data_IF_005594665370
#
_entry.id   IF_005594665370
#
_cell.length_a   1.000
_cell.length_b   1.000
_cell.length_c   1.000
_cell.angle_alpha   90.00
_cell.angle_beta   90.00
_cell.angle_gamma   90.00
#
_symmetry.space_group_name_H-M   'P 1'
#
loop_
_entity.id
_entity.type
_entity.pdbx_description
1 polymer ?
#
# COMPACT_ATOMS: atom_id res chain seq x y z
N UNK A 1 19.36 7.38 43.37
CA UNK A 1 19.63 5.93 42.73
C UNK A 1 18.75 4.72 42.24
N UNK A 2 17.67 4.24 42.81
CA UNK A 2 16.85 3.33 42.52
C UNK A 2 15.86 3.50 41.56
N UNK A 3 15.45 5.17 41.16
CA UNK A 3 14.44 5.47 40.15
C UNK A 3 15.19 5.43 38.93
N UNK A 4 16.26 6.13 38.92
CA UNK A 4 17.26 6.02 37.70
C UNK A 4 17.37 4.60 36.96
N UNK A 5 17.77 3.73 37.69
CA UNK A 5 17.79 2.48 37.57
C UNK A 5 16.82 1.08 36.95
N UNK A 6 15.55 1.92 37.88
CA UNK A 6 14.26 1.25 37.44
C UNK A 6 13.86 1.91 35.89
N UNK A 7 14.49 3.16 36.06
CA UNK A 7 13.99 3.74 34.64
C UNK A 7 14.48 2.93 33.47
N UNK A 8 16.06 2.72 33.65
CA UNK A 8 16.83 2.60 32.67
C UNK A 8 16.39 0.91 32.36
N UNK A 9 16.19 0.23 32.94
CA UNK A 9 15.65 -1.12 33.54
C UNK A 9 14.13 -0.96 32.17
N UNK A 10 13.73 -0.12 32.38
CA UNK A 10 11.95 -0.25 31.48
C UNK A 10 12.67 0.01 29.80
N UNK A 11 13.47 0.89 30.05
CA UNK A 11 13.84 1.96 28.69
C UNK A 11 14.85 0.65 28.10
N UNK A 12 15.15 0.16 28.55
CA UNK A 12 16.47 -1.29 28.25
C UNK A 12 15.31 -2.13 27.52
N UNK A 13 14.30 -2.46 28.64
CA UNK A 13 13.19 -3.93 28.02
C UNK A 13 12.56 -3.38 26.66
N UNK A 14 11.87 -2.16 26.76
CA UNK A 14 11.67 -1.61 25.34
C UNK A 14 12.00 -1.71 24.08
N UNK A 15 13.66 -0.83 24.38
CA UNK A 15 14.35 -0.86 23.08
C UNK A 15 14.80 -2.80 22.39
N UNK A 16 14.84 -3.79 23.49
CA UNK A 16 14.91 -5.01 23.22
C UNK A 16 13.77 -5.54 22.83
N UNK A 17 12.24 -5.60 23.14
CA UNK A 17 11.57 -5.97 22.89
C UNK A 17 11.09 -4.94 21.08
N UNK A 18 11.53 -3.62 21.14
CA UNK A 18 11.42 -3.16 19.98
C UNK A 18 12.36 -3.75 18.82
N UNK A 19 13.75 -4.42 19.15
CA UNK A 19 14.88 -4.33 18.11
C UNK A 19 14.36 -6.18 17.79
N UNK A 20 13.45 -7.00 18.52
CA UNK A 20 12.97 -7.96 18.32
C UNK A 20 11.92 -7.85 17.02
N UNK A 21 11.20 -7.41 16.99
CA UNK A 21 9.55 -6.92 16.39
C UNK A 21 10.45 -6.78 15.23
N UNK A 22 9.92 -7.79 14.36
CA UNK A 22 10.10 -7.83 12.54
C UNK A 22 9.03 -6.95 12.14
N UNK A 23 9.31 -5.85 11.68
CA UNK A 23 8.54 -4.21 11.12
C UNK A 23 8.54 -5.24 9.91
N UNK A 24 7.21 -5.16 9.45
CA UNK A 24 6.82 -5.17 7.94
C UNK A 24 6.52 -3.28 7.24
N UNK A 25 7.42 -3.18 6.10
CA UNK A 25 7.13 -1.91 5.64
C UNK A 25 6.67 -1.82 4.15
N UNK A 26 5.52 -1.23 3.36
CA UNK A 26 5.61 -1.19 2.19
C UNK A 26 6.12 0.25 1.66
N UNK A 27 6.79 0.31 1.31
CA UNK A 27 7.58 2.28 0.77
C UNK A 27 7.25 2.40 -0.82
N UNK A 28 6.44 3.24 -1.19
CA UNK A 28 5.81 3.47 -2.17
C UNK A 28 6.78 5.25 -2.61
N UNK A 29 7.29 5.19 -4.11
CA UNK A 29 8.10 5.97 -4.76
C UNK A 29 7.06 6.99 -5.21
N UNK A 30 6.99 8.55 -5.01
CA UNK A 30 6.87 9.90 -5.86
C UNK A 30 7.00 9.41 -7.21
N UNK A 31 5.90 9.76 -7.86
CA UNK A 31 6.17 9.84 -9.12
C UNK A 31 4.93 10.43 -9.96
N UNK A 32 3.82 11.49 -9.70
CA UNK A 32 2.99 11.95 -10.29
C UNK A 32 2.26 10.48 -11.33
N UNK A 33 1.85 10.82 -12.50
CA UNK A 33 0.92 9.79 -13.58
C UNK A 33 1.86 8.59 -13.28
N UNK A 34 3.24 8.62 -12.78
CA UNK A 34 3.81 7.39 -13.27
C UNK A 34 3.55 6.44 -12.12
N UNK A 35 2.88 6.56 -11.01
CA UNK A 35 2.25 5.99 -10.33
C UNK A 35 1.92 4.99 -9.97
N UNK A 36 0.86 5.05 -11.71
CA UNK A 36 0.43 3.67 -12.07
C UNK A 36 0.87 2.36 -12.24
N UNK A 37 2.51 2.61 -12.39
CA UNK A 37 3.17 1.24 -12.51
C UNK A 37 3.27 0.78 -11.12
N UNK A 38 3.50 1.51 -10.13
CA UNK A 38 3.49 0.45 -8.84
C UNK A 38 2.09 0.02 -8.21
N UNK A 39 1.01 1.00 -8.88
CA UNK A 39 -0.01 0.47 -8.61
C UNK A 39 -0.17 -0.78 -9.24
N UNK A 40 -0.12 -0.70 -10.69
CA UNK A 40 -0.25 -2.25 -11.66
C UNK A 40 0.87 -3.31 -11.08
N UNK A 41 2.33 -3.50 -10.81
CA UNK A 41 3.13 -3.80 -10.12
C UNK A 41 2.06 -4.68 -8.52
N UNK A 42 1.68 -3.63 -7.90
CA UNK A 42 0.89 -4.62 -7.26
C UNK A 42 0.09 -5.41 -7.17
N UNK A 43 -0.91 -4.91 -8.36
CA UNK A 43 -2.10 -5.42 -8.59
C UNK A 43 -1.95 -7.61 -9.19
N UNK A 44 -0.81 -7.38 -10.00
CA UNK A 44 0.09 -8.61 -10.87
C UNK A 44 0.22 -9.45 -9.54
N UNK A 45 0.59 -8.40 -8.33
CA UNK A 45 1.41 -9.28 -6.76
C UNK A 45 0.03 -9.74 -6.64
N UNK A 46 -0.68 -9.10 -5.90
CA UNK A 46 -2.11 -9.65 -5.78
C UNK A 46 -2.56 -10.58 -6.31
N UNK A 47 -2.55 -10.77 -7.66
CA UNK A 47 -3.60 -11.47 -8.35
C UNK A 47 -2.63 -13.01 -8.46
N UNK A 48 -1.20 -12.47 -8.66
CA UNK A 48 -0.10 -14.49 -8.84
C UNK A 48 -0.53 -14.62 -7.28
N UNK A 49 -0.44 -14.18 -6.23
CA UNK A 49 -0.01 -15.21 -4.67
C UNK A 49 -0.66 -15.03 -4.01
N UNK A 50 -2.14 -14.33 -4.47
CA UNK A 50 -3.21 -13.95 -2.80
C UNK A 50 -4.50 -14.41 -3.49
N UNK A 51 -4.83 -14.60 -4.79
CA UNK A 51 -6.05 -15.24 -5.52
C UNK A 51 -5.50 -16.39 -5.98
N UNK A 52 -6.90 -17.08 -6.26
CA UNK A 52 -7.19 -18.31 -6.87
C UNK A 52 -8.16 -17.92 -8.19
N UNK A 53 -8.00 -17.11 -8.58
CA UNK A 53 -8.98 -16.54 -9.72
C UNK A 53 -8.73 -17.17 -10.81
N UNK A 54 -9.43 -17.71 -11.76
CA UNK A 54 -8.31 -18.20 -13.33
C UNK A 54 -7.79 -16.82 -13.94
N UNK A 55 -6.68 -16.97 -14.45
CA UNK A 55 -7.02 -16.51 -15.86
C UNK A 55 -7.24 -16.21 -16.82
N UNK A 56 -7.51 -15.66 -17.64
CA UNK A 56 -7.67 -14.05 -17.44
C UNK A 56 -8.46 -13.38 -16.22
N UNK A 57 -8.52 -12.37 -16.10
CA UNK A 57 -9.53 -12.03 -14.89
C UNK A 57 -10.34 -11.17 -15.37
N UNK A 58 -11.65 -11.55 -15.40
CA UNK A 58 -12.63 -10.54 -16.20
C UNK A 58 -13.05 -9.37 -14.85
N UNK A 59 -12.66 -8.42 -15.50
CA UNK A 59 -12.75 -6.53 -14.77
C UNK A 59 -14.29 -6.34 -14.67
N UNK A 60 -15.18 -7.21 -15.94
CA UNK A 60 -16.43 -7.22 -15.78
C UNK A 60 -17.25 -7.83 -14.57
N UNK A 61 -16.86 -9.12 -13.82
CA UNK A 61 -16.98 -9.87 -13.25
C UNK A 61 -17.16 -9.65 -12.05
N UNK A 62 -18.37 -9.19 -11.35
CA UNK A 62 -18.72 -8.97 -9.82
C UNK A 62 -17.50 -9.73 -8.67
N UNK A 63 -18.26 -11.03 -8.99
CA UNK A 63 -17.48 -12.28 -8.35
C UNK A 63 -15.89 -12.38 -8.31
N UNK A 64 -15.15 -11.81 -9.52
CA UNK A 64 -13.86 -11.60 -9.91
C UNK A 64 -13.60 -10.45 -9.07
N UNK A 65 -13.78 -9.70 -8.54
CA UNK A 65 -13.94 -7.98 -8.25
C UNK A 65 -13.55 -8.34 -7.10
N UNK A 66 -14.71 -8.45 -5.78
CA UNK A 66 -14.91 -9.37 -5.12
C UNK A 66 -13.43 -10.20 -4.67
N UNK A 67 -13.29 -11.35 -4.96
CA UNK A 67 -12.72 -12.28 -4.95
C UNK A 67 -11.04 -11.34 -4.98
N UNK A 68 -10.94 -10.68 -5.89
CA UNK A 68 -9.22 -9.78 -5.93
C UNK A 68 -9.32 -9.11 -4.72
N UNK A 69 -10.43 -8.62 -4.11
CA UNK A 69 -10.28 -7.13 -3.05
C UNK A 69 -10.23 -8.01 -1.62
N UNK A 70 -10.82 -9.39 -1.68
CA UNK A 70 -10.57 -10.20 -0.56
C UNK A 70 -9.31 -10.67 -0.47
N UNK A 71 -8.47 -10.80 -1.81
CA UNK A 71 -6.86 -11.35 -1.91
C UNK A 71 -6.17 -10.16 -1.28
N UNK A 72 -6.53 -8.87 -1.73
CA UNK A 72 -5.99 -7.55 -1.59
C UNK A 72 -5.86 -7.60 -0.19
N UNK A 73 -6.92 -7.61 0.91
CA UNK A 73 -7.15 -7.26 2.11
C UNK A 73 -5.62 -8.40 2.87
N UNK A 74 -5.56 -10.05 2.03
CA UNK A 74 -5.05 -10.03 2.80
C UNK A 74 -3.27 -10.00 2.27
N UNK A 75 -3.23 -9.61 1.40
CA UNK A 75 -1.89 -8.68 1.18
C UNK A 75 -1.91 -7.25 1.89
N UNK A 76 -2.66 -6.97 1.94
CA UNK A 76 -2.47 -5.52 3.19
C UNK A 76 -2.22 -5.86 5.04
N UNK A 77 -2.90 -7.11 5.10
CA UNK A 77 -2.20 -7.49 6.66
C UNK A 77 -0.92 -8.12 6.68
N UNK A 78 -0.31 -7.74 5.70
CA UNK A 78 1.19 -8.12 5.50
C UNK A 78 2.21 -7.10 6.07
N UNK A 79 1.58 -5.83 6.15
CA UNK A 79 2.61 -4.67 6.05
C UNK A 79 2.07 -4.19 7.94
N UNK A 80 2.68 -3.56 8.35
CA UNK A 80 2.49 -2.56 9.22
C UNK A 80 2.58 -1.46 9.29
N UNK A 81 3.52 -0.83 8.14
CA UNK A 81 3.60 0.23 7.78
C UNK A 81 3.19 0.77 6.25
N UNK A 82 2.40 1.77 5.61
CA UNK A 82 2.31 2.02 4.47
C UNK A 82 2.91 3.26 4.52
N UNK A 83 4.08 3.52 3.66
CA UNK A 83 4.79 5.02 3.93
C UNK A 83 5.11 5.05 2.30
N UNK A 84 5.23 6.53 1.94
CA UNK A 84 5.08 7.17 0.76
C UNK A 84 5.34 8.61 0.19
N UNK A 85 5.65 8.63 -1.14
CA UNK A 85 5.97 10.81 -0.83
C UNK A 85 5.23 11.00 -2.25
N UNK A 86 4.40 12.17 -2.29
CA UNK A 86 3.98 12.44 -2.98
C UNK A 86 2.80 11.62 -3.69
N UNK A 87 2.68 10.95 -5.23
CA UNK A 87 1.85 9.96 -5.49
C UNK A 87 1.63 8.62 -4.55
N UNK A 88 2.83 8.28 -4.27
CA UNK A 88 3.48 7.42 -3.70
C UNK A 88 2.65 7.36 -1.75
N UNK A 89 2.50 8.34 -1.43
CA UNK A 89 2.07 8.53 -0.40
C UNK A 89 0.30 8.64 -0.50
N UNK A 90 -0.29 8.99 -1.57
CA UNK A 90 -1.51 8.68 -1.56
C UNK A 90 -2.02 7.83 -1.93
N UNK A 91 -1.50 6.65 -2.88
CA UNK A 91 -1.22 5.39 -2.39
C UNK A 91 -0.84 4.93 -1.39
N UNK A 92 -0.15 4.72 -0.97
CA UNK A 92 0.10 4.09 0.39
C UNK A 92 -1.27 4.64 1.29
N UNK A 93 -1.42 5.45 1.32
CA UNK A 93 -2.80 5.88 2.63
C UNK A 93 -3.87 5.03 1.68
N UNK A 94 -4.67 4.89 0.37
CA UNK A 94 -5.19 3.88 -0.18
C UNK A 94 -5.12 2.74 0.32
N UNK A 95 -3.82 1.67 0.18
CA UNK A 95 -3.94 0.84 0.49
C UNK A 95 -3.84 0.64 2.37
N UNK A 96 -3.38 1.70 3.06
CA UNK A 96 -3.81 1.37 4.32
C UNK A 96 -4.85 1.54 4.94
N UNK A 97 -5.60 2.19 4.03
CA UNK A 97 -7.60 1.87 4.36
C UNK A 97 -8.36 0.67 3.25
N UNK A 98 -7.15 0.01 2.98
CA UNK A 98 -7.98 -0.97 2.27
C UNK A 98 -8.47 -0.60 0.58
N UNK A 99 -8.48 0.66 0.28
CA UNK A 99 -9.20 1.12 -0.71
C UNK A 99 -8.81 0.21 -1.95
N UNK A 100 -9.55 0.06 -2.81
CA UNK A 100 -9.31 -0.87 -4.02
C UNK A 100 -8.58 -0.79 -4.64
N UNK A 101 -7.34 -2.03 -5.14
CA UNK A 101 -6.49 -1.01 -6.35
C UNK A 101 -6.76 -1.14 -7.73
N UNK A 102 -8.11 -2.12 -7.82
CA UNK A 102 -8.85 -1.64 -9.42
C UNK A 102 -9.19 -0.55 -9.78
N UNK A 103 -9.83 0.17 -8.71
CA UNK A 103 -10.46 1.59 -8.43
C UNK A 103 -9.22 2.26 -8.70
N UNK A 104 -7.91 2.64 -8.35
CA UNK A 104 -6.85 3.07 -8.40
C UNK A 104 -6.27 3.11 -9.60
N UNK A 105 -6.31 1.53 -10.42
CA UNK A 105 -5.71 1.63 -11.74
C UNK A 105 -6.85 2.49 -12.73
N UNK A 106 -8.04 2.33 -12.42
CA UNK A 106 -9.37 3.23 -13.45
C UNK A 106 -8.61 4.43 -13.36
N UNK A 107 -8.79 5.36 -11.88
CA UNK A 107 -8.05 6.51 -11.67
C UNK A 107 -6.45 7.29 -12.46
N UNK A 108 -5.99 6.02 -12.31
CA UNK A 108 -4.34 6.51 -12.91
C UNK A 108 -4.80 6.41 -14.58
N UNK A 109 -5.47 5.56 -14.79
CA UNK A 109 -5.61 5.10 -16.74
C UNK A 109 -6.22 5.91 -17.28
N UNK A 110 -7.33 6.97 -16.29
CA UNK A 110 -7.68 7.98 -16.93
C UNK A 110 -6.95 9.56 -16.40
N UNK A 111 -5.66 9.21 -16.25
CA UNK A 111 -4.79 10.60 -15.90
C UNK A 111 -4.80 11.72 -16.30
N UNK A 112 -4.82 12.18 -17.74
CA UNK A 112 -5.30 13.11 -19.01
C UNK A 112 -6.47 13.90 -17.79
N UNK A 113 -7.75 13.51 -17.42
CA UNK A 113 -8.75 14.15 -16.28
C UNK A 113 -8.29 14.68 -15.25
N UNK A 114 -7.53 13.72 -14.32
CA UNK A 114 -7.10 14.26 -12.95
C UNK A 114 -5.63 15.11 -12.62
N UNK A 115 -4.97 15.01 -13.81
CA UNK A 115 -3.78 15.41 -14.21
C UNK A 115 -3.69 16.37 -14.96
N UNK A 116 -4.33 17.22 -15.40
CA UNK A 116 -4.55 18.64 -16.41
C UNK A 116 -3.43 19.25 -16.54
N UNK A 117 -2.92 19.54 -17.68
CA UNK A 117 -1.87 20.44 -17.97
C UNK A 117 -2.70 22.25 -18.10
N UNK A 118 -2.34 22.71 -16.73
CA UNK A 118 -2.25 24.39 -16.78
C UNK A 118 -1.26 24.41 -17.99
N UNK A 119 -1.93 25.21 -19.30
CA UNK A 119 -0.99 25.43 -20.06
C UNK A 119 -0.41 27.18 -19.69
N UNK A 120 -0.53 27.34 -18.62
CA UNK A 120 -0.14 28.73 -17.98
C UNK A 120 0.71 28.47 -16.57
N UNK A 121 0.96 27.31 -16.23
CA UNK A 121 1.68 27.52 -15.45
C UNK A 121 1.07 26.68 -13.93
N UNK A 122 1.73 26.70 -12.54
CA UNK A 122 0.68 26.49 -11.35
C UNK A 122 -0.53 27.42 -11.40
#
# INVERSE_FOLDING_TARGET
>A
DDEVSQLNSIILKYNLKASQRRIRVLSLDGGGVRGYMPIKIIGELVQQKYTTIPKPFDSNNSNHKQLFHEAQLEFTKNFDYFVGTSTGGLIAFCLAINYNILDMQEIYSNASHYFKKNFFGP
#
